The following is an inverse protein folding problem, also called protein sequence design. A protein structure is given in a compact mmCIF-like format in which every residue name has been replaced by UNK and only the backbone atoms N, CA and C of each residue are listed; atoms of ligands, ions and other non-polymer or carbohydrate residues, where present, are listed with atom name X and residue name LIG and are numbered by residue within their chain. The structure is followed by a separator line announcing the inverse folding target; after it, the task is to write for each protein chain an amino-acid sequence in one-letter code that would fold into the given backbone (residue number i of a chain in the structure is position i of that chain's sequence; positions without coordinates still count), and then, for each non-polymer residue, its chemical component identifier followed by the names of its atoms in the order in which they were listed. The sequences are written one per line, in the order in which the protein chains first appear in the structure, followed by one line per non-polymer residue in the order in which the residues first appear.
data_IF_194889296842
#
_entry.id   IF_194889296842
#
_cell.length_a   1.000
_cell.length_b   1.000
_cell.length_c   1.000
_cell.angle_alpha   90.00
_cell.angle_beta   90.00
_cell.angle_gamma   90.00
#
_symmetry.space_group_name_H-M   'P 1'
#
loop_
_entity.id
_entity.type
_entity.pdbx_description
1 polymer ?
#
# COMPACT_ATOMS: atom_id res chain seq x y z
N UNK A 1 -3.64 -9.65 -27.68
CA UNK A 1 -3.35 -9.43 -26.11
C UNK A 1 -3.07 -11.47 -25.91
N UNK A 2 -1.55 -11.31 -25.58
CA UNK A 2 -1.46 -12.68 -25.28
C UNK A 2 -2.09 -13.04 -23.66
N UNK A 3 -2.75 -14.63 -23.57
CA UNK A 3 -3.49 -14.86 -22.24
C UNK A 3 -2.29 -14.83 -20.94
N UNK A 4 -1.11 -15.02 -21.35
CA UNK A 4 0.11 -14.43 -20.27
C UNK A 4 0.18 -12.78 -20.12
N UNK A 5 -0.08 -11.88 -21.03
CA UNK A 5 -0.25 -10.60 -20.84
C UNK A 5 -1.48 -10.30 -20.19
N UNK A 6 -2.63 -11.01 -20.30
CA UNK A 6 -3.50 -10.18 -19.16
C UNK A 6 -2.98 -10.75 -17.76
N UNK A 7 -2.67 -12.53 -17.48
CA UNK A 7 -2.39 -12.71 -16.00
C UNK A 7 -1.31 -11.79 -15.94
N UNK A 8 -0.50 -11.40 -16.15
CA UNK A 8 0.92 -10.66 -15.47
C UNK A 8 0.10 -8.82 -14.93
N UNK A 9 -1.11 -8.70 -16.20
CA UNK A 9 -1.78 -7.39 -15.97
C UNK A 9 -2.64 -7.07 -15.13
N UNK A 10 -3.39 -8.43 -14.56
CA UNK A 10 -4.10 -8.78 -13.87
C UNK A 10 -3.55 -8.98 -12.72
N UNK A 11 -2.56 -9.68 -12.25
CA UNK A 11 -1.69 -9.65 -11.04
C UNK A 11 -0.82 -8.52 -10.58
N UNK A 12 -0.46 -7.77 -11.15
CA UNK A 12 -0.19 -6.36 -11.62
C UNK A 12 -0.76 -5.21 -11.28
N UNK A 13 -2.12 -5.77 -11.34
CA UNK A 13 -3.42 -4.81 -11.12
C UNK A 13 -3.68 -4.64 -9.39
N UNK A 14 -3.71 -6.48 -9.22
CA UNK A 14 -3.84 -6.74 -7.61
C UNK A 14 -3.14 -6.22 -6.86
N UNK A 15 -2.07 -6.29 -7.41
CA UNK A 15 -0.72 -6.01 -6.13
C UNK A 15 -0.96 -3.68 -6.44
N UNK A 16 -0.99 -3.49 -6.99
CA UNK A 16 -1.39 -2.21 -6.69
C UNK A 16 -2.22 -1.85 -5.66
N UNK A 17 -3.51 -2.38 -5.94
CA UNK A 17 -4.77 -2.57 -5.12
C UNK A 17 -4.52 -2.64 -3.73
N UNK A 18 -3.51 -3.96 -3.54
CA UNK A 18 -3.32 -3.74 -1.98
C UNK A 18 -2.41 -3.06 -1.23
N UNK A 19 -1.43 -2.55 -2.25
CA UNK A 19 -0.93 -1.66 -1.93
C UNK A 19 -1.42 -0.22 -1.72
N UNK A 20 -2.19 0.35 -2.60
CA UNK A 20 -2.97 1.38 -2.40
C UNK A 20 -3.91 0.70 -1.02
N UNK A 21 -4.66 -0.22 -0.59
CA UNK A 21 -5.89 -0.69 0.08
C UNK A 21 -4.97 -0.48 1.63
N UNK A 22 -3.28 -0.63 1.81
CA UNK A 22 -2.91 -0.41 2.86
C UNK A 22 -2.32 1.09 3.44
N UNK A 23 -1.49 1.86 1.99
CA UNK A 23 -1.28 3.29 2.06
C UNK A 23 -2.72 3.86 2.50
N UNK A 24 -4.07 3.75 2.21
CA UNK A 24 -5.50 4.47 2.52
C UNK A 24 -6.18 4.01 3.18
N UNK A 25 -6.46 2.86 3.63
CA UNK A 25 -7.57 2.27 4.59
C UNK A 25 -6.76 1.89 5.67
N UNK A 26 -5.39 0.66 5.49
CA UNK A 26 -5.05 0.06 6.74
C UNK A 26 -3.64 1.09 7.12
N UNK A 27 -3.21 2.47 7.27
CA UNK A 27 -2.30 3.20 7.26
C UNK A 27 -1.75 2.90 8.86
N UNK A 28 -2.48 2.22 9.96
CA UNK A 28 -2.34 1.67 11.64
C UNK A 28 -1.84 -0.28 11.23
N UNK A 29 -1.86 -0.65 10.10
CA UNK A 29 -1.64 -2.00 10.07
C UNK A 29 -0.30 -2.20 10.82
N UNK A 30 0.05 -3.25 11.11
CA UNK A 30 1.33 -3.75 11.65
C UNK A 30 2.20 -4.50 10.19
N UNK A 31 1.22 -4.34 8.99
CA UNK A 31 1.59 -5.10 7.66
C UNK A 31 2.42 -3.52 6.99
N UNK A 32 1.85 -2.60 7.06
CA UNK A 32 1.99 -1.65 6.73
C UNK A 32 3.56 -1.07 6.94
N UNK A 33 3.46 -1.02 8.43
CA UNK A 33 4.91 -0.71 8.99
C UNK A 33 5.94 -2.03 8.46
N UNK A 34 5.53 -2.88 7.89
CA UNK A 34 6.90 -4.08 7.93
C UNK A 34 6.89 -3.97 6.33
N UNK A 35 6.35 -3.65 5.25
CA UNK A 35 6.30 -3.02 3.92
C UNK A 35 7.06 -1.64 3.22
N UNK A 36 6.58 -1.14 4.49
CA UNK A 36 7.69 0.41 4.41
C UNK A 36 8.94 0.61 5.36
N UNK A 37 9.00 -0.42 6.08
CA UNK A 37 10.28 -0.35 7.25
C UNK A 37 10.16 0.40 8.04
N UNK A 38 8.91 0.95 8.43
CA UNK A 38 8.83 2.01 9.35
C UNK A 38 8.39 1.33 10.69
N UNK A 39 8.76 1.88 12.40
CA UNK A 39 8.50 1.52 13.13
C UNK A 39 6.63 1.83 13.50
N UNK A 40 6.04 1.15 14.68
CA UNK A 40 5.04 1.51 14.72
C UNK A 40 4.53 2.74 14.92
N UNK A 41 5.46 4.09 15.74
CA UNK A 41 5.74 5.12 16.33
C UNK A 41 5.49 5.84 15.23
N UNK A 42 6.79 5.75 14.84
CA UNK A 42 6.54 6.56 12.75
C UNK A 42 5.18 6.55 12.22
N UNK A 43 4.64 5.25 11.96
CA UNK A 43 3.52 4.80 11.31
C UNK A 43 2.36 5.66 12.03
N UNK A 44 2.04 5.71 13.50
CA UNK A 44 1.45 6.64 14.01
C UNK A 44 1.70 7.85 14.08
N UNK A 45 2.65 8.81 13.58
CA UNK A 45 2.73 10.00 13.45
C UNK A 45 1.78 10.87 12.87
N UNK A 46 1.33 11.73 12.87
CA UNK A 46 -0.07 12.80 12.16
C UNK A 46 0.59 12.81 11.14
N UNK A 47 1.69 13.44 10.77
CA UNK A 47 1.77 13.86 9.59
C UNK A 47 2.66 12.69 8.41
N UNK A 48 3.15 11.84 8.77
CA UNK A 48 2.73 10.18 7.96
C UNK A 48 1.59 10.07 7.52
N UNK A 49 1.12 10.18 8.53
CA UNK A 49 -0.65 9.37 8.01
C UNK A 49 -1.45 10.71 6.83
N UNK A 50 -1.04 11.87 7.16
CA UNK A 50 -1.51 12.79 6.60
C UNK A 50 -0.76 12.88 5.03
N UNK A 51 0.75 12.25 4.91
CA UNK A 51 1.18 11.73 3.60
C UNK A 51 0.49 10.85 3.34
N UNK A 52 0.39 9.45 3.85
CA UNK A 52 0.05 8.26 2.87
C UNK A 52 -1.46 8.73 2.78
N UNK A 53 -2.42 9.28 3.43
CA UNK A 53 -3.75 10.28 2.66
C UNK A 53 -3.44 11.11 1.80
N UNK A 54 -2.48 11.32 1.32
CA UNK A 54 -2.78 12.68 -0.01
C UNK A 54 -1.65 12.32 -0.70
N UNK A 55 -1.53 10.77 -0.80
CA UNK A 55 -0.98 10.39 -1.81
C UNK A 55 -1.61 10.02 -3.18
N UNK A 56 -2.84 10.13 -3.02
CA UNK A 56 -4.11 10.02 -4.22
C UNK A 56 -4.66 11.34 -4.84
#
# INVERSE_FOLDING_TARGET
MSTLTIIIATLTALEHFYIMYLETLATQSNMTGKIFSMSKEELSYLPVIKLFKNQG
#
